data_IF_939814569705
#
_entry.id   IF_939814569705
#
_cell.length_a   1.000
_cell.length_b   1.000
_cell.length_c   1.000
_cell.angle_alpha   90.00
_cell.angle_beta   90.00
_cell.angle_gamma   90.00
#
_symmetry.space_group_name_H-M   'P 1'
#
loop_
_entity.id
_entity.type
_entity.pdbx_description
1 polymer ?
#
# COMPACT_ATOMS: atom_id res chain seq x y z
N UNK A 1 -6.65 13.84 9.66
CA UNK A 1 -6.85 15.19 9.76
C UNK A 1 -8.28 15.07 10.90
N UNK A 2 -8.38 15.97 11.50
CA UNK A 2 -9.17 16.51 13.12
C UNK A 2 -10.72 16.94 12.55
N UNK A 3 -11.75 16.10 13.53
CA UNK A 3 -12.85 16.77 13.20
C UNK A 3 -12.76 18.15 13.35
N UNK A 4 -13.52 19.56 13.08
CA UNK A 4 -13.70 20.76 12.94
C UNK A 4 -15.54 20.97 13.34
N UNK A 5 -16.00 19.80 14.08
CA UNK A 5 -17.66 19.98 14.52
C UNK A 5 -18.78 20.81 13.60
N UNK A 6 -19.20 20.32 12.69
CA UNK A 6 -21.09 20.94 11.72
C UNK A 6 -21.92 20.20 12.44
N UNK A 7 -22.63 20.75 12.57
CA UNK A 7 -24.26 20.36 12.55
C UNK A 7 -24.58 19.68 11.33
N UNK A 8 -25.48 18.23 11.37
CA UNK A 8 -26.26 17.79 10.10
C UNK A 8 -26.85 18.77 9.66
N UNK A 9 -26.78 19.31 8.44
CA UNK A 9 -28.44 19.84 7.49
C UNK A 9 -28.44 19.13 6.47
N UNK A 10 -29.86 18.14 6.71
CA UNK A 10 -30.30 17.76 5.04
C UNK A 10 -30.80 18.11 3.79
N UNK A 11 -31.21 19.29 4.15
CA UNK A 11 -31.37 19.80 3.47
C UNK A 11 -30.20 20.56 2.59
N UNK A 12 -29.18 21.01 2.89
CA UNK A 12 -27.90 21.42 2.59
C UNK A 12 -27.77 19.83 2.17
N UNK A 13 -27.48 18.93 2.78
CA UNK A 13 -26.89 17.62 1.97
C UNK A 13 -27.61 16.85 0.91
N UNK A 14 -28.87 17.59 0.86
CA UNK A 14 -29.35 17.08 -0.90
C UNK A 14 -29.36 17.97 -1.86
N UNK A 15 -28.86 19.28 -1.89
CA UNK A 15 -28.40 20.19 -2.16
C UNK A 15 -26.89 19.86 -3.11
N UNK A 16 -25.97 19.53 -1.69
CA UNK A 16 -24.67 18.64 -2.11
C UNK A 16 -24.48 17.33 -3.42
N UNK A 17 -25.67 16.39 -2.69
CA UNK A 17 -25.65 15.53 -3.68
C UNK A 17 -26.35 15.74 -5.37
N UNK A 18 -27.30 16.73 -5.01
CA UNK A 18 -27.22 17.13 -6.50
C UNK A 18 -26.63 17.53 -7.49
N UNK A 19 -25.39 18.77 -6.50
CA UNK A 19 -24.90 19.39 -7.49
C UNK A 19 -23.53 18.66 -7.54
N UNK A 20 -23.00 17.20 -7.07
CA UNK A 20 -22.34 16.62 -7.60
C UNK A 20 -22.43 15.46 -8.39
N UNK A 21 -23.90 14.98 -8.36
CA UNK A 21 -24.31 14.09 -9.45
C UNK A 21 -24.93 14.88 -10.89
N UNK A 22 -25.03 16.53 -10.80
CA UNK A 22 -25.48 17.01 -11.88
C UNK A 22 -23.88 17.34 -12.53
N UNK A 23 -22.50 17.13 -11.98
CA UNK A 23 -21.32 17.45 -12.63
C UNK A 23 -21.03 17.03 -13.93
N UNK A 24 -20.23 17.46 -14.92
CA UNK A 24 -20.20 16.78 -16.27
C UNK A 24 -19.33 15.77 -16.02
N UNK A 25 -19.14 15.07 -17.16
CA UNK A 25 -17.96 13.86 -17.20
C UNK A 25 -17.02 14.19 -17.95
N UNK A 26 -17.35 15.64 -18.79
CA UNK A 26 -15.55 16.06 -19.11
C UNK A 26 -14.60 16.27 -18.40
N UNK A 27 -14.61 16.54 -17.16
CA UNK A 27 -13.70 17.21 -16.09
C UNK A 27 -12.74 15.91 -15.40
N UNK A 28 -13.15 14.77 -16.00
CA UNK A 28 -11.85 13.46 -15.80
C UNK A 28 -11.20 13.69 -17.26
N UNK A 29 -9.91 13.80 -16.88
CA UNK A 29 -8.83 14.14 -18.03
C UNK A 29 -7.83 12.69 -17.99
N UNK A 30 -7.84 11.87 -18.76
CA UNK A 30 -6.30 10.84 -19.46
C UNK A 30 -5.15 11.47 -18.93
N UNK A 31 -3.67 11.11 -18.10
CA UNK A 31 -2.50 11.76 -17.68
C UNK A 31 -1.70 10.34 -17.96
N UNK A 32 -0.23 11.16 -18.13
CA UNK A 32 0.58 10.03 -18.43
C UNK A 32 1.25 9.83 -17.09
N UNK A 33 0.83 10.16 -15.84
CA UNK A 33 0.98 9.88 -15.02
C UNK A 33 0.22 10.87 -13.49
N UNK A 34 -0.34 10.09 -12.64
CA UNK A 34 -0.88 10.57 -11.86
C UNK A 34 -0.35 12.03 -11.31
N UNK A 35 -1.10 13.27 -11.23
CA UNK A 35 -0.47 14.61 -11.14
C UNK A 35 -0.35 14.75 -9.28
N UNK A 36 0.57 15.94 -8.65
CA UNK A 36 -0.18 16.12 -7.45
C UNK A 36 -1.54 16.20 -7.08
N UNK A 37 -1.37 15.57 -5.80
CA UNK A 37 -2.92 15.82 -5.08
C UNK A 37 -3.62 16.94 -4.68
N UNK A 38 -2.86 17.82 -4.85
CA UNK A 38 -3.73 19.51 -5.35
C UNK A 38 -3.30 20.03 -6.71
N UNK A 39 -3.40 19.54 -7.38
CA UNK A 39 -4.52 19.47 -8.68
C UNK A 39 -5.74 19.23 -8.70
N UNK A 40 -6.42 18.33 -7.66
CA UNK A 40 -7.77 17.74 -7.35
C UNK A 40 -8.56 18.84 -6.84
N UNK A 41 -9.44 19.09 -7.75
CA UNK A 41 -10.30 19.51 -7.17
C UNK A 41 -11.75 19.01 -6.96
N UNK A 42 -13.00 19.30 -5.90
CA UNK A 42 -14.28 18.52 -5.63
C UNK A 42 -14.62 18.24 -7.07
N UNK A 43 -14.61 18.62 -7.96
CA UNK A 43 -15.21 18.46 -9.58
C UNK A 43 -14.14 17.73 -11.00
N UNK A 44 -13.05 17.73 -10.20
CA UNK A 44 -12.14 16.56 -11.77
C UNK A 44 -11.55 15.52 -11.37
N UNK A 45 -11.16 15.09 -11.60
CA UNK A 45 -10.02 13.78 -11.48
C UNK A 45 -9.19 13.18 -12.34
N UNK A 46 -8.39 12.37 -12.44
CA UNK A 46 -7.16 11.92 -13.49
C UNK A 46 -7.18 10.35 -13.48
N UNK A 47 -7.27 10.19 -14.80
CA UNK A 47 -6.92 8.86 -15.23
C UNK A 47 -5.57 8.88 -15.24
N UNK A 48 -4.81 8.01 -14.82
CA UNK A 48 -3.32 7.16 -15.77
C UNK A 48 -3.14 5.72 -14.95
N UNK A 49 -2.02 5.27 -15.64
CA UNK A 49 -1.78 3.95 -15.53
C UNK A 49 -0.81 3.51 -13.99
N UNK A 50 -1.00 3.07 -13.11
CA UNK A 50 0.03 2.91 -11.95
C UNK A 50 0.21 1.41 -11.04
N UNK A 51 1.14 1.27 -10.43
CA UNK A 51 1.18 0.32 -9.52
C UNK A 51 0.43 0.73 -8.14
N UNK A 52 0.01 -0.18 -7.55
CA UNK A 52 -0.15 -0.07 -5.70
C UNK A 52 0.49 -1.47 -5.25
N UNK A 53 0.79 -1.14 -4.27
CA UNK A 53 1.30 -1.85 -3.52
C UNK A 53 0.83 -2.06 -1.30
N UNK A 54 0.47 -2.70 -1.22
CA UNK A 54 -0.06 -2.97 -0.12
C UNK A 54 1.17 -3.54 1.27
N UNK A 55 1.09 -3.31 2.31
CA UNK A 55 1.66 -4.08 3.20
C UNK A 55 1.19 -4.03 4.83
N UNK A 56 0.83 -5.05 5.24
CA UNK A 56 -0.51 -5.23 6.34
C UNK A 56 0.57 -6.36 7.09
N UNK A 57 0.25 -6.21 8.19
CA UNK A 57 0.37 -7.47 9.53
C UNK A 57 -0.72 -8.38 9.82
N UNK A 58 -0.04 -9.15 9.42
CA UNK A 58 -1.46 -10.21 9.04
C UNK A 58 -1.24 -10.69 10.75
N UNK A 59 -2.55 -11.54 11.04
CA UNK A 59 -3.02 -11.76 12.34
C UNK A 59 -3.14 -10.16 13.02
N UNK A 60 -3.12 -9.04 12.67
CA UNK A 60 -2.99 -7.98 13.65
C UNK A 60 -3.47 -8.09 14.90
N UNK A 61 -5.21 -8.25 14.33
CA UNK A 61 -6.49 -8.55 15.35
C UNK A 61 -5.91 -9.27 16.57
N UNK A 62 -5.09 -10.11 16.53
CA UNK A 62 -4.58 -11.05 17.62
C UNK A 62 -3.65 -10.42 18.28
N UNK A 63 -2.86 -9.24 18.03
CA UNK A 63 -1.45 -8.59 18.53
C UNK A 63 -1.89 -8.02 20.06
N UNK A 64 -3.32 -7.57 20.19
CA UNK A 64 -3.83 -6.86 21.61
C UNK A 64 -4.05 -8.27 22.57
N UNK A 65 -3.95 -9.47 22.40
CA UNK A 65 -3.89 -10.68 23.34
C UNK A 65 -2.73 -11.20 23.63
N UNK A 66 -1.27 -10.30 22.98
CA UNK A 66 0.15 -11.12 23.32
C UNK A 66 0.50 -9.72 23.80
N UNK A 67 0.21 -8.34 23.64
CA UNK A 67 0.88 -7.33 23.97
C UNK A 67 -0.03 -6.50 24.57
N UNK A 68 0.56 -5.68 25.38
CA UNK A 68 -0.04 -4.61 26.15
C UNK A 68 -0.15 -3.43 25.17
N UNK A 69 -1.19 -2.35 25.48
CA UNK A 69 -0.90 -1.22 24.27
C UNK A 69 0.04 -0.12 23.97
N UNK A 70 0.61 -0.07 25.35
CA UNK A 70 2.18 0.50 24.87
C UNK A 70 3.36 -0.05 24.30
N UNK A 71 3.24 -1.34 24.63
CA UNK A 71 4.18 -2.28 23.76
C UNK A 71 3.51 -2.69 22.20
N UNK A 72 2.05 -2.48 21.88
CA UNK A 72 1.64 -2.58 20.83
C UNK A 72 1.89 -1.00 19.99
N UNK A 73 1.63 -0.43 20.78
CA UNK A 73 2.31 1.42 19.78
C UNK A 73 3.39 1.38 19.61
N UNK A 74 4.79 1.13 20.39
CA UNK A 74 6.05 0.88 20.21
C UNK A 74 5.70 0.12 18.59
N UNK A 75 5.42 -1.32 18.37
CA UNK A 75 5.57 -1.99 17.36
C UNK A 75 5.26 -1.52 16.05
N UNK A 76 3.57 -0.98 16.46
CA UNK A 76 2.92 -0.47 14.71
C UNK A 76 3.75 0.74 14.58
N UNK A 77 4.54 1.62 15.64
CA UNK A 77 5.06 2.79 15.33
C UNK A 77 6.58 2.34 14.46
N UNK A 78 7.42 1.06 15.23
CA UNK A 78 8.60 1.17 14.05
C UNK A 78 8.17 0.29 12.51
N UNK A 79 7.32 -0.22 12.76
CA UNK A 79 6.87 -1.15 11.59
C UNK A 79 6.12 -0.14 10.92
N UNK A 80 5.42 0.65 10.72
CA UNK A 80 4.46 2.10 10.28
C UNK A 80 5.80 3.00 9.61
N UNK A 81 6.27 3.11 10.78
CA UNK A 81 7.27 4.25 10.10
C UNK A 81 8.15 3.17 9.24
N UNK A 82 9.20 2.52 9.01
CA UNK A 82 9.66 2.05 8.25
C UNK A 82 9.09 1.30 7.00
N UNK A 83 8.20 0.82 7.10
CA UNK A 83 6.99 0.42 5.37
C UNK A 83 7.42 1.84 4.99
N UNK A 84 6.70 2.73 5.61
CA UNK A 84 6.49 4.03 4.95
C UNK A 84 8.14 4.80 4.43
N UNK A 85 9.34 4.83 5.06
CA UNK A 85 10.40 5.10 4.51
C UNK A 85 10.75 3.90 3.69
N UNK A 86 10.73 2.92 3.62
CA UNK A 86 10.80 1.96 2.28
C UNK A 86 9.49 2.16 0.67
N UNK A 87 8.59 2.52 1.32
CA UNK A 87 8.04 2.82 0.05
C UNK A 87 8.06 4.35 0.15
N UNK A 88 8.33 5.64 0.54
CA UNK A 88 8.32 6.63 0.07
C UNK A 88 9.78 6.99 -0.74
N UNK A 89 10.95 5.43 -0.76
CA UNK A 89 12.05 6.10 -1.31
C UNK A 89 12.26 5.77 -2.31
N UNK A 90 11.30 5.27 -2.80
CA UNK A 90 11.28 5.30 -4.58
C UNK A 90 10.14 6.58 -5.51
N UNK A 91 11.33 7.20 -6.16
CA UNK A 91 11.52 8.28 -6.77
C UNK A 91 10.16 8.21 -7.46
N UNK A 92 9.42 7.34 -7.73
CA UNK A 92 8.34 7.03 -8.50
C UNK A 92 6.60 7.10 -7.32
N UNK A 93 7.16 7.20 -6.09
CA UNK A 93 6.10 7.34 -5.36
C UNK A 93 5.24 8.57 -5.25
N UNK A 94 4.28 8.35 -5.79
CA UNK A 94 3.13 9.25 -5.69
C UNK A 94 2.37 9.46 -4.55
N UNK A 95 1.66 8.91 -3.89
CA UNK A 95 1.12 9.04 -2.06
C UNK A 95 1.48 7.58 -1.47
N UNK A 96 1.87 8.02 -0.03
CA UNK A 96 1.93 6.85 1.13
C UNK A 96 1.03 7.35 1.72
N UNK A 97 -0.19 5.85 1.99
CA UNK A 97 -1.15 5.73 3.10
C UNK A 97 -0.76 4.72 4.13
N UNK A 98 -1.96 5.27 4.99
CA UNK A 98 -1.54 4.45 6.44
C UNK A 98 -2.92 4.10 6.88
N UNK A 99 -3.67 3.38 7.17
CA UNK A 99 -4.52 2.70 7.48
C UNK A 99 -4.27 1.71 8.25
N UNK A 100 -4.99 1.96 9.70
CA UNK A 100 -4.47 1.17 10.74
C UNK A 100 -3.07 0.77 10.87
N UNK A 101 -2.95 -0.63 10.90
CA UNK A 101 -1.72 -1.57 10.91
C UNK A 101 -1.01 -1.48 8.92
N UNK A 102 -2.12 -1.58 8.33
CA UNK A 102 -1.29 -1.28 6.81
C UNK A 102 -0.65 -0.06 6.49
N UNK A 103 0.60 0.22 5.78
CA UNK A 103 0.80 0.82 4.91
C UNK A 103 0.99 0.80 3.27
N UNK A 104 0.57 1.94 2.88
CA UNK A 104 0.31 1.40 1.16
C UNK A 104 0.46 2.36 0.54
N UNK A 105 1.06 2.17 -0.48
CA UNK A 105 1.28 3.68 -1.46
C UNK A 105 0.97 3.04 -3.24
N UNK A 106 1.17 3.92 -3.79
CA UNK A 106 0.50 4.51 -5.20
C UNK A 106 2.01 4.84 -5.87
N UNK A 107 1.74 4.25 -7.24
CA UNK A 107 3.41 4.88 -7.96
C UNK A 107 2.99 5.02 -9.87
N UNK A 108 3.56 5.93 -9.92
CA UNK A 108 3.57 6.87 -11.04
C UNK A 108 4.50 5.55 -12.07
N UNK A 109 4.45 4.50 -12.12
CA UNK A 109 4.60 3.79 -13.42
C UNK A 109 4.60 4.00 -14.64
N UNK A 110 5.12 3.91 -15.10
CA UNK A 110 5.20 4.32 -16.51
C UNK A 110 5.55 3.91 -17.77
N UNK A 111 6.66 2.91 -17.29
CA UNK A 111 7.66 1.96 -17.80
C UNK A 111 7.95 1.04 -16.99
N UNK A 112 8.54 -0.29 -17.51
CA UNK A 112 8.91 -1.26 -16.94
C UNK A 112 9.97 -1.10 -15.86
N UNK A 113 10.87 -0.73 -16.08
CA UNK A 113 12.11 -0.07 -15.03
C UNK A 113 11.06 0.14 -13.95
N UNK A 114 10.19 1.10 -13.93
CA UNK A 114 9.27 1.47 -12.59
C UNK A 114 8.65 0.74 -12.16
N UNK A 115 8.25 -0.45 -12.60
CA UNK A 115 7.53 -1.49 -11.49
C UNK A 115 8.61 -2.35 -11.24
N UNK A 116 9.94 -2.92 -11.65
CA UNK A 116 11.39 -3.19 -11.38
C UNK A 116 11.98 -2.49 -9.97
N UNK A 117 11.46 -1.07 -9.99
CA UNK A 117 11.98 -0.74 -8.72
C UNK A 117 10.94 -0.79 -7.60
N UNK A 118 9.52 -0.63 -8.20
CA UNK A 118 8.64 -0.72 -7.02
C UNK A 118 8.70 -2.18 -6.22
N UNK A 119 8.58 -3.53 -6.82
CA UNK A 119 9.80 -4.79 -6.65
C UNK A 119 10.61 -4.36 -5.60
N UNK A 120 11.36 -3.97 -5.97
CA UNK A 120 12.57 -4.00 -5.19
C UNK A 120 12.36 -3.45 -3.38
N UNK A 121 11.33 -2.47 -3.93
CA UNK A 121 10.55 -1.87 -2.79
C UNK A 121 10.15 -3.18 -1.84
N UNK A 122 9.07 -4.10 -2.27
CA UNK A 122 8.74 -4.88 -2.08
C UNK A 122 9.49 -6.20 -1.08
N UNK A 123 10.57 -6.38 -1.96
CA UNK A 123 12.00 -6.82 -1.67
C UNK A 123 12.59 -6.55 -0.17
N UNK A 124 12.58 -5.03 -0.28
CA UNK A 124 13.34 -4.07 0.47
C UNK A 124 12.72 -4.64 2.09
N UNK A 125 10.99 -4.70 1.72
CA UNK A 125 10.32 -4.56 3.30
C UNK A 125 10.11 -5.91 3.76
N UNK A 126 10.31 -6.62 2.88
CA UNK A 126 10.36 -8.21 3.28
C UNK A 126 11.41 -8.66 4.11
N UNK A 127 12.63 -8.19 3.57
CA UNK A 127 14.12 -7.99 4.59
C UNK A 127 13.63 -7.23 5.63
N UNK A 128 13.25 -6.23 5.79
CA UNK A 128 13.52 -5.23 6.68
C UNK A 128 12.66 -6.16 8.17
N UNK A 129 11.61 -6.79 7.41
CA UNK A 129 10.62 -7.29 8.37
C UNK A 129 11.52 -8.68 9.43
N UNK A 130 12.67 -9.02 8.61
CA UNK A 130 13.82 -9.63 9.35
C UNK A 130 14.32 -9.08 10.58
N UNK A 131 14.29 -8.23 10.34
CA UNK A 131 15.46 -7.03 10.88
C UNK A 131 14.94 -6.31 12.33
N UNK A 132 13.42 -6.43 11.93
CA UNK A 132 12.86 -5.71 12.59
C UNK A 132 11.72 -7.03 13.96
N UNK A 133 11.89 -7.99 13.38
CA UNK A 133 11.64 -9.31 14.25
C UNK A 133 12.54 -9.57 15.47
N UNK A 134 14.08 -8.91 14.73
CA UNK A 134 14.84 -9.46 15.63
C UNK A 134 15.06 -8.63 16.59
N UNK A 135 15.23 -7.51 16.61
CA UNK A 135 15.56 -6.20 16.42
C UNK A 135 14.08 -6.07 18.36
N UNK A 136 13.06 -6.69 17.86
CA UNK A 136 11.42 -6.22 18.28
C UNK A 136 11.83 -7.94 19.91
N UNK A 137 12.65 -9.11 19.43
CA UNK A 137 12.75 -10.34 19.90
C UNK A 137 13.74 -9.70 21.47
N UNK A 138 14.56 -9.03 20.80
CA UNK A 138 15.69 -8.59 22.34
C UNK A 138 15.30 -7.66 22.67
N UNK A 139 14.07 -6.91 22.42
CA UNK A 139 13.23 -5.89 23.32
C UNK A 139 11.66 -6.93 24.24
N UNK A 140 12.01 -8.01 24.16
CA UNK A 140 10.72 -8.94 24.76
C UNK A 140 9.73 -9.70 23.74
N UNK A 141 9.24 -8.92 22.90
CA UNK A 141 8.34 -9.33 22.10
C UNK A 141 8.72 -10.65 21.10
N UNK A 142 7.94 -11.63 22.06
CA UNK A 142 8.46 -13.13 21.66
C UNK A 142 7.77 -13.81 20.49
N UNK A 143 6.45 -12.96 20.19
CA UNK A 143 5.79 -13.76 18.55
C UNK A 143 6.07 -12.81 18.08
N UNK A 144 7.29 -13.35 16.62
CA UNK A 144 7.51 -12.36 15.89
C UNK A 144 6.11 -12.20 14.46
N UNK A 145 6.09 -10.70 13.79
CA UNK A 145 5.18 -10.45 13.42
C UNK A 145 5.50 -10.67 11.55
N UNK A 146 4.41 -11.42 11.33
CA UNK A 146 4.46 -11.39 9.28
C UNK A 146 3.37 -10.24 8.92
N UNK A 147 3.61 -10.15 7.20
CA UNK A 147 3.67 -9.26 6.57
C UNK A 147 3.15 -10.27 5.29
N UNK A 148 1.98 -9.52 4.65
CA UNK A 148 1.18 -9.63 3.54
C UNK A 148 1.98 -8.53 2.38
N UNK A 149 2.30 -8.23 1.46
CA UNK A 149 2.55 -7.64 0.56
C UNK A 149 2.15 -8.14 -0.91
N UNK A 150 0.98 -6.79 -1.16
CA UNK A 150 0.50 -7.12 -2.56
C UNK A 150 0.50 -6.36 -3.52
N UNK A 151 0.94 -5.96 -4.54
CA UNK A 151 0.53 -5.81 -5.87
C UNK A 151 0.18 -5.97 -7.08
N UNK A 152 -0.11 -4.63 -7.45
CA UNK A 152 -1.02 -4.91 -8.83
C UNK A 152 -0.97 -3.47 -9.67
N UNK A 153 -0.52 -3.33 -10.69
CA UNK A 153 -0.73 -2.32 -12.25
C UNK A 153 -1.59 -2.17 -12.96
N UNK A 154 -2.03 -1.10 -12.81
CA UNK A 154 -3.29 -0.77 -13.83
C UNK A 154 -3.67 0.33 -14.02
N UNK A 155 -4.95 1.04 -14.65
CA UNK A 155 -5.37 2.05 -14.96
C UNK A 155 -6.21 2.12 -13.31
N UNK A 156 -5.87 3.85 -12.90
CA UNK A 156 -6.70 3.99 -11.56
C UNK A 156 -7.59 5.55 -11.80
N UNK A 157 -8.40 6.04 -11.64
CA UNK A 157 -9.06 7.38 -11.30
C UNK A 157 -8.42 7.98 -10.14
N UNK A 158 -8.01 8.97 -10.11
CA UNK A 158 -7.47 9.31 -8.87
C UNK A 158 -8.56 11.06 -8.85
N UNK A 159 -9.32 10.68 -7.55
CA UNK A 159 -10.21 11.89 -7.05
C UNK A 159 -9.99 12.78 -5.84
N UNK A 160 -10.74 13.94 -5.62
CA UNK A 160 -10.79 14.36 -4.29
C UNK A 160 -12.07 13.99 -4.06
N UNK A 161 -11.98 13.56 -2.76
CA UNK A 161 -13.65 13.27 -1.94
C UNK A 161 -13.37 13.91 -0.42
N UNK A 162 -15.03 13.98 -0.12
CA UNK A 162 -14.72 14.85 1.09
C UNK A 162 -15.87 15.74 1.40
N UNK A 163 -15.97 16.83 2.30
CA UNK A 163 -17.12 17.77 2.34
C UNK A 163 -16.43 18.83 2.46
N UNK A 164 -17.11 19.00 0.78
CA UNK A 164 -16.42 20.83 0.60
C UNK A 164 -17.07 21.95 1.58
N UNK A 165 -16.38 22.74 1.82
CA UNK A 165 -15.87 23.97 2.67
C UNK A 165 -15.89 23.13 4.16
N UNK A 166 -16.03 22.17 4.44
CA UNK A 166 -15.19 21.63 5.48
C UNK A 166 -13.69 21.04 6.01
N UNK A 167 -13.00 21.28 5.04
CA UNK A 167 -11.51 21.10 4.77
C UNK A 167 -11.79 19.45 5.47
N UNK A 168 -12.03 18.99 5.10
CA UNK A 168 -12.00 17.19 5.31
C UNK A 168 -11.98 16.80 4.18
N UNK A 169 -11.27 16.39 3.30
CA UNK A 169 -11.10 15.81 2.05
C UNK A 169 -9.88 15.12 2.07
N UNK A 170 -10.10 13.41 1.17
CA UNK A 170 -8.80 12.90 0.77
C UNK A 170 -8.44 12.42 -0.47
N UNK A 171 -7.59 12.20 -0.90
CA UNK A 171 -7.59 11.16 -2.26
C UNK A 171 -8.30 9.94 -2.46
N UNK A 172 -9.01 9.68 -2.96
CA UNK A 172 -9.27 8.23 -3.60
C UNK A 172 -8.97 8.00 -4.84
N UNK A 173 -8.43 7.11 -5.00
CA UNK A 173 -8.10 6.26 -6.17
C UNK A 173 -9.51 4.79 -6.56
N UNK A 174 -9.92 5.16 -7.44
CA UNK A 174 -10.63 4.20 -8.14
C UNK A 174 -10.25 3.63 -8.99
N UNK A 175 -10.51 1.96 -9.56
CA UNK A 175 -10.38 1.07 -10.63
C UNK A 175 -9.86 0.09 -9.72
N UNK A 176 -9.71 -0.80 -10.49
CA UNK A 176 -9.08 -2.53 -9.48
C UNK A 176 -7.98 -2.16 -8.83
N UNK A 177 -7.02 -1.67 -9.34
CA UNK A 177 -5.43 -1.58 -8.83
C UNK A 177 -5.38 -1.35 -7.21
N UNK A 178 -5.67 -0.65 -7.06
CA UNK A 178 -6.23 -0.47 -5.51
C UNK A 178 -5.97 -1.64 -4.44
N UNK A 179 -7.77 -1.93 -4.95
CA UNK A 179 -8.50 -3.02 -4.44
C UNK A 179 -7.60 -4.34 -4.31
N UNK A 180 -7.08 -4.80 -5.61
CA UNK A 180 -6.60 -5.93 -5.91
C UNK A 180 -5.51 -5.63 -5.41
N UNK A 181 -4.60 -5.28 -5.12
CA UNK A 181 -3.40 -4.87 -4.73
C UNK A 181 -3.94 -5.22 -2.90
N UNK A 182 -4.35 -4.64 -2.68
CA UNK A 182 -5.46 -4.99 -0.82
C UNK A 182 -5.68 -6.34 -0.73
N UNK A 183 -6.63 -6.96 -1.49
CA UNK A 183 -6.30 -8.56 -1.75
C UNK A 183 -5.88 -8.85 -1.89
N UNK A 184 -4.82 -8.74 -2.60
CA UNK A 184 -3.99 -10.16 -2.83
C UNK A 184 -2.29 -9.92 -1.48
N UNK A 185 -2.15 -8.31 -1.05
CA UNK A 185 -1.70 -8.42 0.47
C UNK A 185 -2.32 -9.54 1.60
N UNK A 186 -3.35 -9.61 1.48
CA UNK A 186 -4.30 -10.01 2.33
C UNK A 186 -4.16 -11.61 2.11
N UNK A 187 -4.02 -12.28 0.88
CA UNK A 187 -3.21 -13.31 0.88
C UNK A 187 -2.09 -13.89 1.24
N UNK A 188 -1.11 -13.09 1.23
CA UNK A 188 0.73 -13.11 1.26
C UNK A 188 0.87 -13.35 2.68
N UNK A 189 1.65 -14.20 3.18
CA UNK A 189 2.44 -14.73 4.41
C UNK A 189 1.63 -15.26 5.54
N UNK A 190 0.43 -16.15 5.07
CA UNK A 190 -0.84 -16.76 5.73
C UNK A 190 -0.75 -17.80 5.42
N UNK A 191 -1.95 -18.28 6.27
CA UNK A 191 -2.39 -19.78 5.68
C UNK A 191 -2.85 -20.00 4.44
N UNK A 192 -3.31 -19.36 3.40
CA UNK A 192 -3.40 -19.53 2.31
C UNK A 192 -1.84 -19.62 1.30
N UNK A 193 -1.29 -18.65 1.46
CA UNK A 193 0.44 -18.37 0.84
C UNK A 193 1.47 -18.24 2.02
N UNK A 194 2.35 -18.97 2.15
CA UNK A 194 3.46 -18.35 3.10
C UNK A 194 4.47 -17.63 2.83
N UNK A 195 4.55 -17.28 1.34
CA UNK A 195 5.26 -16.34 0.56
C UNK A 195 4.84 -15.16 1.05
N UNK A 196 5.43 -14.17 1.42
CA UNK A 196 4.81 -12.65 1.72
C UNK A 196 4.32 -11.78 0.92
N UNK A 197 4.88 -12.33 -0.68
CA UNK A 197 4.73 -11.57 -1.41
C UNK A 197 3.56 -11.82 -2.31
N UNK A 198 2.65 -11.03 -2.85
CA UNK A 198 1.40 -11.61 -3.88
C UNK A 198 1.18 -10.80 -5.30
N UNK A 199 1.37 -10.85 -6.32
CA UNK A 199 1.25 -9.81 -7.18
C UNK A 199 0.65 -10.61 -8.40
N UNK A 200 -0.37 -9.81 -8.77
CA UNK A 200 -1.35 -9.53 -10.24
C UNK A 200 -0.25 -10.33 -11.76
N UNK A 201 -0.69 -10.91 -12.50
CA UNK A 201 -0.08 -11.33 -13.51
C UNK A 201 -0.06 -9.82 -14.25
N UNK A 202 -0.37 -9.27 -14.57
CA UNK A 202 -0.50 -7.43 -15.04
C UNK A 202 1.13 -6.91 -14.81
N UNK A 203 1.05 -7.04 -13.18
CA UNK A 203 2.27 -6.72 -12.43
C UNK A 203 3.37 -7.36 -12.75
N UNK A 204 3.42 -8.32 -12.35
CA UNK A 204 4.34 -9.60 -12.66
C UNK A 204 4.71 -9.60 -14.28
N UNK A 205 4.24 -9.42 -15.27
CA UNK A 205 4.44 -9.66 -16.99
C UNK A 205 5.54 -8.68 -17.25
N UNK A 206 5.36 -7.47 -16.16
CA UNK A 206 5.72 -6.18 -16.95
C UNK A 206 7.25 -6.04 -16.09
N UNK A 207 7.52 -7.05 -14.82
CA UNK A 207 8.69 -6.83 -14.68
C UNK A 207 10.26 -7.12 -15.91
N UNK A 208 11.30 -6.84 -15.46
CA UNK A 208 12.68 -7.32 -16.23
C UNK A 208 12.59 -8.97 -15.86
N UNK A 209 13.68 -10.01 -16.50
CA UNK A 209 13.61 -11.38 -17.17
C UNK A 209 14.21 -11.90 -15.36
N UNK A 210 15.01 -11.36 -15.00
CA UNK A 210 15.70 -11.00 -13.23
C UNK A 210 14.86 -11.65 -12.16
N UNK A 211 13.81 -10.49 -11.82
CA UNK A 211 12.81 -10.26 -10.92
C UNK A 211 11.51 -11.39 -11.68
N UNK A 212 11.37 -11.79 -13.11
CA UNK A 212 10.75 -12.55 -13.24
C UNK A 212 10.84 -14.00 -12.76
N UNK A 213 12.14 -14.08 -13.01
CA UNK A 213 12.58 -15.33 -12.06
C UNK A 213 12.38 -15.91 -10.85
N UNK A 214 12.44 -14.65 -9.90
CA UNK A 214 12.31 -14.49 -8.75
C UNK A 214 10.75 -15.16 -8.14
N UNK A 215 9.89 -15.68 -8.74
CA UNK A 215 8.36 -15.24 -8.85
C UNK A 215 7.87 -16.35 -9.51
N UNK A 216 6.70 -17.24 -8.96
CA UNK A 216 6.06 -18.16 -9.01
C UNK A 216 4.79 -18.09 -9.28
N UNK A 217 4.22 -18.58 -10.08
CA UNK A 217 2.48 -18.72 -10.13
C UNK A 217 1.85 -19.65 -9.23
N UNK A 218 1.12 -19.21 -8.02
CA UNK A 218 0.76 -19.66 -6.93
C UNK A 218 -0.75 -20.29 -7.34
N UNK A 219 -1.35 -21.61 -8.18
CA UNK A 219 -2.80 -21.56 -8.21
C UNK A 219 -4.07 -21.69 -6.77
N UNK A 220 -3.49 -21.97 -5.73
CA UNK A 220 -4.42 -21.50 -4.34
C UNK A 220 -4.91 -20.03 -4.38
N UNK A 221 -4.27 -19.48 -4.91
CA UNK A 221 -4.46 -17.51 -4.87
C UNK A 221 -4.71 -17.17 -6.46
N UNK A 222 -4.34 -17.54 -7.29
CA UNK A 222 -4.38 -17.11 -8.53
C UNK A 222 -3.78 -16.09 -9.10
N UNK A 223 -2.57 -16.12 -8.34
CA UNK A 223 -1.28 -15.08 -8.23
C UNK A 223 -0.27 -15.34 -8.82
N UNK A 224 1.18 -14.30 -8.52
CA UNK A 224 2.36 -14.57 -8.90
C UNK A 224 2.89 -14.37 -7.01
N UNK A 225 3.84 -15.54 -7.02
CA UNK A 225 4.08 -15.50 -5.03
C UNK A 225 5.93 -15.05 -5.38
N UNK A 226 6.03 -14.55 -4.34
CA UNK A 226 7.71 -14.46 -4.18
C UNK A 226 8.30 -14.39 -2.63
N UNK A 227 9.05 -14.82 -2.23
CA UNK A 227 9.96 -14.54 -0.90
C UNK A 227 11.17 -13.62 -1.38
N UNK A 228 11.50 -13.03 -2.37
CA UNK A 228 12.57 -12.66 -2.74
C UNK A 228 13.36 -11.39 -1.65
N UNK A 229 14.60 -11.07 -1.12
CA UNK A 229 15.24 -10.40 -0.18
C UNK A 229 16.31 -9.86 -0.87
N UNK A 230 16.67 -8.93 -0.63
CA UNK A 230 17.97 -7.89 -0.91
C UNK A 230 19.17 -8.29 0.06
N UNK A 231 20.04 -8.62 -0.90
CA UNK A 231 20.93 -9.72 -0.60
C UNK A 231 21.94 -9.05 0.53
N UNK A 232 22.61 -7.22 0.41
CA UNK A 232 23.17 -7.17 1.26
C UNK A 232 22.42 -6.78 2.54
N UNK A 233 21.27 -6.10 2.98
CA UNK A 233 20.22 -6.62 4.10
C UNK A 233 20.46 -7.62 4.99
N UNK A 234 20.18 -8.90 3.93
CA UNK A 234 20.51 -10.72 4.33
C UNK A 234 21.99 -11.09 4.67
N UNK A 235 22.97 -10.66 4.46
CA UNK A 235 24.42 -10.29 4.96
C UNK A 235 24.51 -9.54 5.86
N UNK A 236 24.10 -8.19 5.92
CA UNK A 236 24.01 -7.30 7.17
C UNK A 236 23.11 -8.23 8.68
N UNK A 237 21.89 -8.85 7.87
CA UNK A 237 21.31 -9.94 9.10
C UNK A 237 21.76 -10.97 9.85
N UNK A 238 22.67 -12.29 8.97
CA UNK A 238 23.68 -12.53 9.22
C UNK A 238 24.61 -12.80 10.44
N UNK A 239 25.27 -11.86 10.05
CA UNK A 239 26.43 -10.96 11.12
C UNK A 239 26.12 -10.49 11.81
N UNK A 240 24.78 -9.64 12.27
CA UNK A 240 24.29 -9.04 13.51
C UNK A 240 23.23 -9.22 13.83
N UNK A 241 22.56 -10.22 13.76
CA UNK A 241 21.46 -11.01 13.94
C UNK A 241 21.10 -12.91 14.51
N UNK A 242 22.55 -12.85 16.01
CA UNK A 242 22.80 -14.23 16.39
C UNK A 242 21.72 -13.78 17.85
#
# INVERSE_FOLDING_TARGET
MDSNHKAYDHLASFGRIDEILAQPQGNFEEKKSLPDRDTLTYTNGFYAYCSAVFIDIRDSSKLPTLYNRPALARLYRAFISEMVAVLNSDENAREINIVGDCVWAVFNTSTKPDLDTVYTKMCTANSLLKVLNYKLSKKGYSTPITIGIGASYGRALMIKAGYNGSGLADVVYMGDVVNQASKLAAKGGGAEVSQPMVMDGTFRQNLNDHNKALTAYDPNVGAYTSNAIIKSMNDWYTANCN
#
